data_IF_400136685810
#
_entry.id   IF_400136685810
#
_cell.length_a   1.000
_cell.length_b   1.000
_cell.length_c   1.000
_cell.angle_alpha   90.00
_cell.angle_beta   90.00
_cell.angle_gamma   90.00
#
_symmetry.space_group_name_H-M   'P 1'
#
loop_
_entity.id
_entity.type
_entity.pdbx_description
1 polymer ?
#
# COMPACT_ATOMS: atom_id res chain seq x y z
N UNK A 1 14.62 0.06 -21.22
CA UNK A 1 13.28 -1.10 -21.34
C UNK A 1 13.07 -1.33 -19.91
N UNK A 2 11.71 -1.56 -19.33
CA UNK A 2 11.09 -1.39 -18.24
C UNK A 2 11.12 -3.42 -18.34
N UNK A 3 11.51 -3.97 -17.47
CA UNK A 3 11.22 -5.45 -17.08
C UNK A 3 9.90 -5.90 -16.54
N UNK A 4 9.05 -6.73 -17.07
CA UNK A 4 8.15 -6.81 -16.10
C UNK A 4 8.42 -8.52 -15.37
N UNK A 5 7.74 -8.63 -13.99
CA UNK A 5 8.32 -9.70 -13.28
C UNK A 5 6.96 -9.84 -12.20
N UNK A 6 6.77 -11.44 -12.15
CA UNK A 6 5.79 -11.64 -11.10
C UNK A 6 6.18 -12.03 -9.94
N UNK A 7 5.72 -12.10 -8.81
CA UNK A 7 6.03 -12.26 -7.48
C UNK A 7 4.75 -12.86 -6.59
N UNK A 8 5.01 -14.12 -6.48
CA UNK A 8 3.61 -15.20 -5.62
C UNK A 8 3.88 -14.58 -4.42
N UNK A 9 2.62 -14.79 -3.52
CA UNK A 9 2.54 -14.87 -2.62
C UNK A 9 2.07 -15.87 -2.39
N UNK A 10 2.03 -16.79 -0.44
CA UNK A 10 2.22 -18.24 -0.02
C UNK A 10 0.45 -18.49 -0.43
N UNK A 11 -0.51 -17.49 -0.45
CA UNK A 11 -1.98 -17.95 -0.74
C UNK A 11 -2.34 -18.02 -2.05
N UNK A 12 -1.41 -18.03 -3.25
CA UNK A 12 -1.50 -18.00 -4.56
C UNK A 12 -1.85 -16.61 -5.23
N UNK A 13 -1.23 -15.66 -5.55
CA UNK A 13 -1.71 -14.54 -5.85
C UNK A 13 -0.02 -14.32 -6.59
N UNK A 14 -0.79 -14.18 -8.33
CA UNK A 14 0.97 -13.92 -9.04
C UNK A 14 0.93 -11.67 -9.06
N UNK A 15 1.34 -11.54 -8.16
CA UNK A 15 1.46 -9.87 -7.98
C UNK A 15 2.83 -9.38 -9.33
N UNK A 16 2.15 -8.26 -10.00
CA UNK A 16 3.07 -7.67 -11.09
C UNK A 16 3.67 -7.12 -10.60
N UNK A 17 5.01 -6.73 -11.38
CA UNK A 17 6.12 -5.84 -10.82
C UNK A 17 6.80 -5.30 -12.02
N UNK A 18 6.71 -4.14 -12.46
CA UNK A 18 7.47 -3.60 -13.39
C UNK A 18 9.05 -3.22 -12.80
N UNK A 19 10.24 -3.43 -13.55
CA UNK A 19 11.27 -3.35 -13.00
C UNK A 19 12.12 -2.12 -13.99
N UNK A 20 12.36 -0.91 -13.12
CA UNK A 20 13.34 -0.11 -13.76
C UNK A 20 14.74 -0.24 -13.56
N UNK A 21 15.41 -0.34 -14.02
CA UNK A 21 16.62 -0.94 -13.86
C UNK A 21 17.44 0.86 -13.32
N UNK A 22 18.70 0.69 -12.65
CA UNK A 22 19.37 1.73 -12.05
C UNK A 22 20.22 2.59 -13.76
N UNK A 23 20.03 3.99 -13.80
CA UNK A 23 20.84 4.19 -14.55
C UNK A 23 22.35 4.38 -14.88
N UNK A 24 22.55 4.54 -13.51
CA UNK A 24 23.78 4.54 -13.33
C UNK A 24 24.04 3.45 -12.44
N UNK A 25 25.65 3.20 -11.98
CA UNK A 25 25.62 2.15 -10.53
C UNK A 25 25.18 2.25 -9.63
N UNK A 26 24.15 0.50 -9.43
CA UNK A 26 23.20 1.18 -8.60
C UNK A 26 23.52 0.73 -7.39
N UNK A 27 23.34 2.03 -6.16
CA UNK A 27 23.75 1.82 -4.84
C UNK A 27 22.39 1.31 -3.70
N UNK A 28 21.00 0.91 -4.08
CA UNK A 28 20.32 0.58 -3.59
C UNK A 28 18.65 -0.03 -4.35
N UNK A 29 17.65 -0.58 -3.88
CA UNK A 29 16.51 -0.59 -4.48
C UNK A 29 15.36 -0.11 -3.89
N UNK A 30 14.81 0.38 -4.70
CA UNK A 30 13.32 0.81 -4.57
C UNK A 30 12.07 0.06 -4.73
N UNK A 31 11.16 -0.33 -3.81
CA UNK A 31 9.92 -0.28 -4.38
C UNK A 31 8.97 0.58 -3.89
N UNK A 32 8.44 0.41 -5.10
CA UNK A 32 7.02 1.45 -4.78
C UNK A 32 6.03 1.13 -4.96
N UNK A 33 5.12 1.15 -3.94
CA UNK A 33 3.84 0.47 -3.84
C UNK A 33 2.84 1.61 -3.86
N UNK A 34 0.95 1.40 -5.09
CA UNK A 34 0.52 2.49 -4.77
C UNK A 34 -0.80 2.45 -3.87
N UNK A 35 -1.24 3.91 -3.61
CA UNK A 35 -2.11 3.80 -3.08
C UNK A 35 -3.76 3.14 -3.07
N UNK A 36 -4.83 3.00 -2.50
CA UNK A 36 -6.02 2.02 -2.94
C UNK A 36 -6.41 3.25 -3.82
N UNK A 37 -7.45 1.92 -5.35
CA UNK A 37 -8.22 2.36 -6.28
C UNK A 37 -7.35 2.76 -7.63
N UNK A 38 -5.68 2.56 -7.13
CA UNK A 38 -4.88 2.56 -8.11
C UNK A 38 -4.38 1.47 -8.45
N UNK A 39 -3.19 1.67 -9.49
CA UNK A 39 -2.37 0.53 -9.97
C UNK A 39 -0.65 1.28 -9.68
N UNK A 40 0.65 0.28 -10.29
CA UNK A 40 1.57 0.83 -9.96
C UNK A 40 1.75 1.51 -10.96
N UNK A 41 1.40 2.12 -12.02
CA UNK A 41 1.28 3.14 -13.29
C UNK A 41 1.40 4.54 -12.72
N UNK A 42 0.79 4.64 -11.78
CA UNK A 42 0.69 5.99 -10.52
C UNK A 42 2.08 6.61 -9.94
N UNK A 43 2.81 5.57 -9.73
CA UNK A 43 3.95 5.62 -9.31
C UNK A 43 5.32 6.12 -9.92
N UNK A 44 4.70 6.27 -11.33
CA UNK A 44 5.42 6.46 -12.70
C UNK A 44 4.64 7.77 -13.65
N UNK A 45 4.23 8.43 -13.38
CA UNK A 45 3.37 8.84 -14.12
C UNK A 45 4.00 10.63 -14.22
N UNK A 46 3.61 10.72 -15.27
CA UNK A 46 3.90 10.66 -16.47
C UNK A 46 4.72 9.30 -16.67
N UNK A 47 4.67 8.38 -17.64
CA UNK A 47 6.02 7.13 -17.63
C UNK A 47 7.27 7.90 -17.97
N UNK A 48 8.07 7.18 -17.79
CA UNK A 48 9.55 8.33 -17.99
C UNK A 48 9.93 9.42 -17.16
N UNK A 49 9.10 9.82 -16.44
CA UNK A 49 9.08 11.27 -16.24
C UNK A 49 8.29 11.09 -14.19
N UNK A 50 8.31 10.02 -14.12
CA UNK A 50 7.12 10.30 -12.72
C UNK A 50 8.63 9.98 -11.38
N UNK A 51 8.07 9.68 -10.33
CA UNK A 51 8.70 9.34 -9.07
C UNK A 51 9.38 7.66 -9.80
N UNK A 52 8.81 6.83 -10.13
CA UNK A 52 10.19 5.70 -10.17
C UNK A 52 11.25 5.88 -11.52
N UNK A 53 11.08 6.44 -12.56
CA UNK A 53 12.06 7.06 -13.82
C UNK A 53 13.08 7.68 -12.63
N UNK A 54 12.70 9.10 -11.74
CA UNK A 54 13.20 9.79 -10.98
C UNK A 54 14.56 8.87 -9.89
N UNK A 55 13.62 8.00 -9.29
CA UNK A 55 14.50 7.00 -8.63
C UNK A 55 15.42 6.39 -9.31
N UNK A 56 15.01 5.81 -11.15
CA UNK A 56 16.07 5.10 -11.59
C UNK A 56 17.13 5.84 -11.91
N UNK A 57 16.72 7.30 -12.42
CA UNK A 57 17.57 8.29 -12.43
C UNK A 57 18.71 8.74 -11.73
N UNK A 58 18.24 8.90 -10.38
CA UNK A 58 19.19 8.36 -9.33
C UNK A 58 19.77 7.54 -8.85
N UNK A 59 20.01 6.22 -9.31
CA UNK A 59 20.79 5.28 -8.94
C UNK A 59 20.20 3.96 -8.29
N UNK A 60 18.53 4.10 -8.09
CA UNK A 60 17.83 2.80 -7.47
C UNK A 60 17.04 2.15 -8.70
N UNK A 61 17.48 0.67 -8.54
CA UNK A 61 16.49 -0.09 -9.32
C UNK A 61 15.39 -0.11 -8.64
N UNK A 62 14.32 0.41 -9.35
CA UNK A 62 12.98 0.82 -8.98
C UNK A 62 12.00 -0.49 -9.51
N UNK A 63 11.48 -0.88 -8.35
CA UNK A 63 10.45 -2.12 -8.57
C UNK A 63 9.07 -1.36 -8.06
N UNK A 64 8.61 -1.16 -9.16
CA UNK A 64 6.67 -0.59 -9.16
C UNK A 64 5.97 -1.80 -9.43
N UNK A 65 4.80 -1.88 -8.00
CA UNK A 65 4.52 -3.23 -7.71
C UNK A 65 2.83 -3.20 -7.77
N UNK A 66 1.80 -4.05 -7.95
CA UNK A 66 0.59 -3.86 -7.55
C UNK A 66 0.27 -4.99 -6.97
N UNK A 67 -0.82 -3.98 -6.16
CA UNK A 67 -0.83 -5.22 -4.98
C UNK A 67 -2.18 -5.86 -4.96
N UNK A 68 -2.44 -6.50 -5.10
CA UNK A 68 -3.33 -7.29 -4.71
C UNK A 68 -4.55 -6.91 -5.71
N UNK A 69 -5.33 -7.76 -6.50
CA UNK A 69 -6.92 -7.15 -7.12
C UNK A 69 -6.45 -6.13 -7.95
N UNK A 70 -5.47 -5.31 -7.80
CA UNK A 70 -5.05 -4.42 -8.78
C UNK A 70 -4.18 -4.57 -9.98
N UNK A 71 -4.59 -3.42 -10.61
CA UNK A 71 -3.43 -3.54 -12.15
C UNK A 71 -3.40 -5.18 -12.89
N UNK A 72 -2.23 -5.53 -12.95
CA UNK A 72 -2.47 -7.12 -13.65
C UNK A 72 -1.71 -7.81 -12.50
N UNK A 73 -1.99 -7.66 -11.34
CA UNK A 73 -2.10 -8.62 -9.91
C UNK A 73 -3.33 -9.32 -10.12
N UNK A 74 -3.34 -10.52 -10.18
CA UNK A 74 -4.13 -11.73 -10.47
C UNK A 74 -3.92 -12.88 -9.85
N UNK A 75 -5.42 -13.58 -9.02
CA UNK A 75 -5.73 -14.81 -8.78
C UNK A 75 -5.74 -15.63 -10.27
N UNK A 76 -5.91 -17.06 -9.55
CA UNK A 76 -6.11 -17.65 -10.92
C UNK A 76 -8.07 -17.77 -11.06
N UNK A 77 -8.86 -17.37 -10.07
CA UNK A 77 -9.74 -17.08 -10.05
C UNK A 77 -10.31 -15.90 -10.37
N UNK A 78 -10.95 -15.48 -11.20
CA UNK A 78 -11.82 -13.79 -11.24
C UNK A 78 -12.46 -13.67 -10.19
N UNK A 79 -13.08 -14.41 -9.38
CA UNK A 79 -14.17 -13.83 -8.39
C UNK A 79 -13.10 -13.76 -6.91
N UNK A 80 -11.96 -13.50 -7.03
CA UNK A 80 -10.91 -13.62 -6.03
C UNK A 80 -11.37 -12.17 -5.19
N UNK A 81 -11.34 -12.54 -4.02
CA UNK A 81 -11.51 -11.43 -2.42
C UNK A 81 -10.50 -11.30 -1.17
N UNK A 82 -10.05 -10.14 -1.07
CA UNK A 82 -8.85 -9.86 -0.23
C UNK A 82 -9.85 -8.81 0.39
N UNK A 83 -8.86 -8.78 1.72
CA UNK A 83 -9.08 -8.07 2.62
C UNK A 83 -7.86 -7.11 2.70
N UNK A 84 -7.65 -5.70 3.83
CA UNK A 84 -6.46 -5.47 4.24
C UNK A 84 -5.20 -6.27 4.81
N UNK A 85 -5.60 -6.90 5.07
CA UNK A 85 -4.99 -8.07 6.18
C UNK A 85 -3.79 -8.42 5.41
N UNK A 86 -4.57 -9.20 4.27
CA UNK A 86 -4.05 -9.78 2.82
C UNK A 86 -2.67 -9.05 2.42
N UNK A 87 -3.38 -8.02 2.25
CA UNK A 87 -2.23 -6.82 1.96
C UNK A 87 -0.89 -6.58 2.68
N UNK A 88 -1.16 -6.85 4.02
CA UNK A 88 -0.61 -6.53 5.32
C UNK A 88 0.68 -7.14 5.47
N UNK A 89 -0.31 -9.16 5.74
CA UNK A 89 0.25 -10.09 5.86
C UNK A 89 0.83 -10.86 5.33
N UNK A 90 0.56 -10.76 3.51
CA UNK A 90 0.90 -11.26 2.85
C UNK A 90 1.78 -10.89 1.23
N UNK A 91 1.11 -9.77 1.04
CA UNK A 91 1.56 -9.29 -0.13
C UNK A 91 2.95 -8.70 -0.31
N UNK A 92 3.02 -7.45 1.11
CA UNK A 92 4.03 -6.56 1.59
C UNK A 92 5.29 -7.67 1.55
N UNK A 93 4.96 -8.64 2.60
CA UNK A 93 6.07 -9.77 3.16
C UNK A 93 6.31 -10.59 1.81
N UNK A 94 5.94 -10.86 0.96
CA UNK A 94 6.08 -11.55 -0.27
C UNK A 94 7.27 -10.38 -1.19
N UNK A 95 6.69 -9.27 -1.42
CA UNK A 95 7.51 -8.52 -1.99
C UNK A 95 8.59 -8.19 -1.72
N UNK A 96 8.54 -7.86 -0.74
CA UNK A 96 10.36 -7.77 0.20
C UNK A 96 11.32 -8.66 0.56
N UNK A 97 10.40 -9.77 0.61
CA UNK A 97 11.54 -11.02 0.61
C UNK A 97 11.45 -11.36 -0.73
N UNK A 98 10.27 -11.26 -2.07
CA UNK A 98 11.38 -11.66 -3.56
C UNK A 98 11.91 -10.44 -3.95
N UNK A 99 12.25 -9.37 -3.41
CA UNK A 99 12.97 -8.26 -4.32
C UNK A 99 14.50 -7.99 -3.40
N UNK A 100 14.29 -8.44 -2.07
CA UNK A 100 15.64 -8.83 -1.56
C UNK A 100 16.11 -10.18 -2.16
N UNK A 101 15.96 -10.86 -2.27
CA UNK A 101 16.35 -12.37 -2.76
C UNK A 101 16.92 -11.52 -4.10
N UNK A 102 16.29 -11.22 -5.25
CA UNK A 102 16.66 -10.42 -6.18
C UNK A 102 17.74 -9.30 -5.91
N UNK A 103 18.21 -9.00 -5.25
CA UNK A 103 19.33 -7.94 -4.97
C UNK A 103 19.38 -8.21 -3.46
N UNK A 104 20.30 -9.11 -3.07
CA UNK A 104 20.54 -9.50 -1.67
C UNK A 104 21.76 -8.54 -1.15
N UNK A 105 22.55 -8.10 -2.60
CA UNK A 105 24.01 -6.99 -1.22
C UNK A 105 23.65 -5.69 -1.44
N UNK A 106 22.13 -4.79 -2.08
CA UNK A 106 21.59 -3.59 -2.01
C UNK A 106 20.28 -3.53 -1.21
N UNK A 107 20.69 -2.42 -0.23
CA UNK A 107 19.79 -2.08 1.04
C UNK A 107 18.78 -1.84 0.18
N UNK A 108 17.03 -1.92 0.75
CA UNK A 108 16.27 -2.06 0.50
C UNK A 108 15.18 -1.13 1.03
N UNK A 109 14.59 0.52 -0.09
CA UNK A 109 13.90 1.03 0.55
C UNK A 109 12.61 0.96 0.05
N UNK A 110 11.84 0.84 0.99
CA UNK A 110 9.72 0.88 0.76
C UNK A 110 9.12 2.18 0.48
N UNK A 111 8.70 2.58 -0.65
CA UNK A 111 8.01 3.56 -0.66
C UNK A 111 6.81 3.40 -1.14
N UNK A 112 6.02 4.00 0.10
CA UNK A 112 4.17 3.54 -0.08
C UNK A 112 3.60 4.63 -0.49
N UNK A 113 2.72 4.65 -1.26
CA UNK A 113 1.58 5.46 -1.01
C UNK A 113 0.33 5.26 -0.61
N UNK A 114 0.07 6.16 0.51
CA UNK A 114 -1.20 6.02 1.27
C UNK A 114 -1.52 4.40 1.76
N UNK A 115 -2.35 3.42 0.95
CA UNK A 115 -2.54 2.02 1.72
C UNK A 115 -1.21 1.44 1.53
N UNK A 116 -0.25 1.53 0.72
CA UNK A 116 1.22 0.30 0.66
C UNK A 116 1.91 1.69 1.93
N UNK A 117 1.94 2.91 2.22
CA UNK A 117 2.50 3.59 3.22
C UNK A 117 2.36 3.04 4.34
N UNK A 118 1.06 3.07 5.12
CA UNK A 118 0.59 2.66 6.23
C UNK A 118 0.20 1.09 6.05
N UNK A 119 0.20 0.22 5.29
CA UNK A 119 0.38 -1.10 5.10
C UNK A 119 1.89 -2.13 5.33
N UNK A 120 2.48 -0.98 4.66
CA UNK A 120 4.30 -1.82 5.00
C UNK A 120 4.27 -0.91 6.47
N UNK A 121 4.17 0.31 7.04
CA UNK A 121 4.16 0.17 8.71
C UNK A 121 3.82 -1.26 9.56
N UNK A 122 2.25 -1.42 9.21
CA UNK A 122 1.38 -2.63 10.15
C UNK A 122 2.91 -3.69 9.44
N UNK A 123 2.59 -4.12 8.62
CA UNK A 123 3.72 -5.23 7.73
C UNK A 123 5.40 -5.45 8.86
N UNK A 124 5.67 -3.97 9.11
CA UNK A 124 7.07 -4.16 9.97
C UNK A 124 6.92 -4.08 11.07
N UNK A 125 5.49 -3.75 11.80
CA UNK A 125 5.34 -3.97 13.37
C UNK A 125 5.06 -5.99 13.63
N UNK A 126 4.42 -6.25 12.87
CA UNK A 126 4.25 -7.82 12.56
C UNK A 126 4.86 -8.59 12.68
N UNK A 127 6.10 -7.99 11.06
CA UNK A 127 7.20 -8.93 10.70
C UNK A 127 8.69 -8.13 11.22
N UNK A 128 9.55 -7.43 12.35
CA UNK A 128 10.08 -6.61 12.52
C UNK A 128 11.46 -6.87 11.79
N UNK A 129 11.29 -8.36 11.36
CA UNK A 129 12.55 -9.10 10.33
C UNK A 129 12.19 -8.81 9.12
N UNK A 130 11.63 -8.01 8.44
CA UNK A 130 11.59 -7.75 7.41
C UNK A 130 12.56 -6.94 6.59
N UNK A 131 13.34 -7.54 5.34
CA UNK A 131 14.58 -6.69 5.29
C UNK A 131 14.12 -5.43 4.70
N UNK A 132 13.71 -4.23 4.97
CA UNK A 132 13.30 -3.26 5.26
C UNK A 132 14.49 -2.02 5.38
N UNK A 133 15.73 -1.53 4.97
CA UNK A 133 16.34 -0.80 5.32
C UNK A 133 15.78 0.77 5.91
N UNK A 134 15.01 1.35 4.95
CA UNK A 134 13.90 2.55 5.48
C UNK A 134 12.50 2.55 4.61
N UNK A 135 11.94 2.91 5.23
CA UNK A 135 10.25 3.35 4.66
C UNK A 135 10.29 4.92 4.52
N UNK A 136 9.62 5.22 3.18
CA UNK A 136 9.17 6.05 3.17
C UNK A 136 8.01 6.19 2.88
N UNK A 137 6.79 7.00 3.84
CA UNK A 137 5.33 6.75 3.89
C UNK A 137 4.99 8.00 2.75
N UNK A 138 4.00 8.19 1.95
CA UNK A 138 3.80 8.85 1.29
C UNK A 138 2.52 9.15 1.47
N UNK A 139 1.86 10.49 2.26
CA UNK A 139 0.95 10.29 2.50
C UNK A 139 -0.36 9.61 2.57
N UNK A 140 0.73 8.33 3.86
CA UNK A 140 -0.21 6.97 4.64
C UNK A 140 -0.85 7.41 5.60
N UNK A 141 -2.08 7.30 5.56
CA UNK A 141 -3.06 7.88 7.05
C UNK A 141 -4.17 6.83 7.09
N UNK A 142 -4.02 6.56 8.24
CA UNK A 142 -5.14 5.35 8.60
C UNK A 142 -6.57 6.71 9.39
N UNK A 143 -7.43 5.99 9.17
CA UNK A 143 -8.79 6.39 9.81
C UNK A 143 -9.30 6.14 10.76
N UNK A 144 -8.43 6.39 12.16
CA UNK A 144 -8.30 5.93 13.49
C UNK A 144 -8.67 7.09 14.51
N UNK A 145 -9.01 7.14 15.60
CA UNK A 145 -9.83 8.32 16.61
C UNK A 145 -8.13 8.51 16.84
N UNK A 146 -7.07 7.60 17.47
CA UNK A 146 -6.29 8.20 17.70
C UNK A 146 -5.01 9.47 16.69
N UNK A 147 -5.52 9.36 15.23
CA UNK A 147 -4.65 10.32 14.14
C UNK A 147 -5.73 11.37 13.70
N UNK A 148 -6.56 11.82 14.33
CA UNK A 148 -7.85 12.29 14.51
C UNK A 148 -8.45 13.55 15.35
N UNK A 149 -7.39 14.21 15.93
CA UNK A 149 -7.93 15.26 16.65
C UNK A 149 -9.36 15.86 16.85
N UNK A 150 -9.78 16.21 15.82
CA UNK A 150 -11.30 16.66 15.01
C UNK A 150 -12.50 15.67 15.48
N UNK A 151 -12.68 15.87 16.54
CA UNK A 151 -14.44 15.02 16.63
C UNK A 151 -15.57 15.22 15.61
N UNK A 152 -15.74 16.65 14.81
CA UNK A 152 -16.47 16.87 13.43
C UNK A 152 -15.59 16.34 11.92
N UNK A 153 -14.36 15.99 12.19
CA UNK A 153 -13.84 15.11 11.22
C UNK A 153 -13.79 13.69 11.21
N UNK A 154 -13.73 12.89 13.02
CA UNK A 154 -14.04 11.99 12.75
C UNK A 154 -15.44 11.42 12.43
N UNK A 155 -16.28 12.44 12.60
CA UNK A 155 -17.81 11.84 12.27
C UNK A 155 -17.86 11.74 10.51
N UNK A 156 -17.28 12.95 10.29
CA UNK A 156 -17.38 13.09 8.74
C UNK A 156 -17.00 11.68 8.21
N UNK A 157 -15.63 11.55 8.34
CA UNK A 157 -14.72 10.70 7.83
C UNK A 157 -15.46 9.00 7.91
N UNK A 158 -16.32 8.76 9.58
CA UNK A 158 -17.09 7.43 9.35
C UNK A 158 -18.40 7.76 8.22
N UNK A 159 -19.43 8.80 8.26
CA UNK A 159 -20.34 8.69 7.28
C UNK A 159 -20.00 8.38 5.67
N UNK A 160 -18.62 9.35 5.52
CA UNK A 160 -17.99 8.64 4.27
C UNK A 160 -17.91 7.25 3.57
N UNK A 161 -16.82 6.48 4.82
CA UNK A 161 -16.68 5.38 5.11
C UNK A 161 -18.05 4.43 5.03
N UNK A 162 -18.97 4.73 6.01
CA UNK A 162 -20.00 3.96 5.22
C UNK A 162 -21.37 4.23 4.25
N UNK A 163 -20.61 5.40 4.06
CA UNK A 163 -21.47 5.64 2.54
C UNK A 163 -20.63 4.76 1.44
N UNK A 164 -19.50 4.63 1.48
CA UNK A 164 -18.67 3.37 0.31
C UNK A 164 -19.49 2.08 1.34
N UNK A 165 -19.27 1.96 2.23
CA UNK A 165 -19.91 0.67 2.59
C UNK A 165 -21.18 0.08 1.52
N UNK A 166 -21.99 1.06 1.85
CA UNK A 166 -23.49 1.28 1.54
C UNK A 166 -23.02 0.27 -0.36
N UNK A 167 -22.53 1.70 -1.01
CA UNK A 167 -22.35 1.27 -2.34
C UNK A 167 -21.77 0.09 -2.66
N UNK A 168 -20.62 -0.47 -1.69
CA UNK A 168 -20.17 -1.84 -1.87
C UNK A 168 -21.05 -2.78 -1.78
N UNK A 169 -21.81 -2.59 -0.89
CA UNK A 169 -22.60 -3.88 -0.60
C UNK A 169 -23.77 -3.78 -2.32
N UNK A 170 -23.88 -2.89 -2.54
CA UNK A 170 -25.12 -2.42 -3.41
C UNK A 170 -24.32 -3.36 -4.98
N UNK A 171 -22.60 -3.22 -5.27
CA UNK A 171 -22.54 -3.49 -6.12
C UNK A 171 -21.35 -4.54 -6.16
N UNK A 172 -21.14 -5.89 -4.60
CA UNK A 172 -20.53 -6.41 -4.89
C UNK A 172 -18.79 -6.25 -4.81
N UNK A 173 -18.22 -4.67 -5.00
CA UNK A 173 -17.04 -4.48 -4.67
C UNK A 173 -17.51 -2.74 -4.61
N UNK A 174 -16.50 -2.11 -4.42
CA UNK A 174 -16.63 -0.21 -4.45
C UNK A 174 -16.17 0.02 -6.12
N UNK A 175 -16.94 0.34 -6.83
CA UNK A 175 -16.66 0.52 -7.92
C UNK A 175 -15.96 1.85 -8.73
N UNK A 176 -15.01 2.34 -7.41
CA UNK A 176 -13.74 3.42 -8.41
C UNK A 176 -14.04 3.79 -9.11
N UNK A 177 -14.05 2.57 -10.33
CA UNK A 177 -13.49 2.92 -12.03
C UNK A 177 -14.87 4.07 -12.40
N UNK A 178 -16.19 3.31 -11.84
CA UNK A 178 -17.36 4.25 -12.55
C UNK A 178 -17.37 5.17 -11.59
N UNK A 179 -17.42 5.68 -10.49
CA UNK A 179 -17.58 6.71 -9.81
C UNK A 179 -16.25 7.65 -10.02
N UNK A 180 -15.23 7.62 -11.26
CA UNK A 180 -14.01 8.04 -11.59
C UNK A 180 -13.09 8.56 -10.14
N UNK A 181 -13.49 8.02 -9.35
CA UNK A 181 -12.43 7.88 -8.46
C UNK A 181 -10.83 7.28 -8.31
N UNK A 182 -10.93 6.41 -8.78
CA UNK A 182 -9.05 6.05 -9.21
C UNK A 182 -9.57 5.13 -10.58
N UNK A 183 -8.72 4.53 -10.78
CA UNK A 183 -8.20 3.28 -12.24
C UNK A 183 -8.92 2.23 -12.03
N UNK A 184 -8.45 1.30 -10.16
CA UNK A 184 -8.64 0.22 -9.98
C UNK A 184 -10.42 0.20 -9.32
N UNK A 185 -11.18 -0.90 -9.26
CA UNK A 185 -12.13 -0.85 -8.10
C UNK A 185 -11.51 -1.94 -6.83
N UNK A 186 -12.73 -1.38 -5.87
CA UNK A 186 -11.96 -2.50 -4.51
C UNK A 186 -12.95 -3.62 -4.24
N UNK A 187 -12.31 -4.92 -3.69
CA UNK A 187 -13.08 -5.80 -3.12
C UNK A 187 -13.67 -5.57 -1.70
N UNK A 188 -14.77 -6.11 -1.74
CA UNK A 188 -16.34 -5.54 -0.69
C UNK A 188 -15.14 -6.13 0.57
N UNK A 189 -14.55 -7.29 1.11
CA UNK A 189 -14.32 -7.40 2.24
C UNK A 189 -12.92 -6.51 2.59
N UNK A 190 -12.08 -5.94 1.51
CA UNK A 190 -11.44 -4.57 1.94
C UNK A 190 -11.59 -3.80 2.41
N UNK A 191 -13.06 -3.24 1.28
CA UNK A 191 -13.68 -2.27 1.95
C UNK A 191 -14.04 -2.02 3.43
N UNK A 192 -14.97 -3.56 3.60
CA UNK A 192 -15.84 -3.51 4.67
C UNK A 192 -13.98 -3.98 5.93
N UNK A 193 -12.94 -3.96 5.97
CA UNK A 193 -12.59 -4.11 6.92
C UNK A 193 -12.21 -2.79 7.30
N UNK A 194 -11.54 -1.89 6.31
CA UNK A 194 -11.14 -0.01 6.37
C UNK A 194 -12.39 0.54 6.91
N UNK A 195 -14.02 0.76 6.69
CA UNK A 195 -14.99 0.59 7.32
C UNK A 195 -14.66 0.51 8.67
N UNK A 196 -14.41 -1.00 8.90
CA UNK A 196 -14.32 -1.28 10.34
C UNK A 196 -13.33 -0.76 11.34
N UNK A 197 -12.28 -0.14 10.47
CA UNK A 197 -10.93 0.17 11.46
C UNK A 197 -11.52 1.40 11.69
N UNK A 198 -12.33 2.43 10.76
CA UNK A 198 -12.79 3.88 10.53
C UNK A 198 -13.90 3.64 11.44
N UNK A 199 -14.90 2.93 11.97
CA UNK A 199 -15.91 3.08 13.10
C UNK A 199 -15.73 2.46 14.16
N UNK A 200 -14.67 1.72 14.52
CA UNK A 200 -14.01 1.09 15.75
C UNK A 200 -13.21 2.17 16.45
N UNK A 201 -12.76 3.07 15.46
CA UNK A 201 -11.16 4.21 15.66
C UNK A 201 -9.92 3.41 15.95
N UNK A 202 -9.91 2.16 15.69
CA UNK A 202 -8.52 1.35 15.99
C UNK A 202 -8.03 0.78 14.70
N UNK A 203 -6.83 0.68 14.88
CA UNK A 203 -6.00 -0.04 13.65
C UNK A 203 -5.53 -1.05 14.03
N UNK A 204 -5.85 -1.99 13.50
CA UNK A 204 -6.09 -3.54 13.69
C UNK A 204 -6.40 -5.01 13.11
N UNK A 205 -6.30 -6.00 13.16
CA UNK A 205 -6.59 -6.89 12.06
C UNK A 205 -8.10 -7.60 12.72
N UNK A 206 -8.54 -8.35 11.23
CA UNK A 206 -10.09 -8.49 11.18
C UNK A 206 -10.27 -9.31 12.32
N UNK A 207 -9.51 -10.53 12.43
CA UNK A 207 -9.78 -11.06 14.06
C UNK A 207 -8.99 -10.53 15.17
N UNK A 208 -8.77 -9.80 15.05
CA UNK A 208 -8.37 -9.02 16.59
C UNK A 208 -6.88 -9.20 17.26
N UNK A 209 -6.53 -9.85 16.26
CA UNK A 209 -5.12 -10.99 16.59
C UNK A 209 -3.51 -9.64 16.68
N UNK A 210 -4.12 -8.80 15.67
CA UNK A 210 -2.80 -7.69 15.83
C UNK A 210 -3.52 -6.19 16.53
N UNK A 211 -3.10 -5.56 17.45
CA UNK A 211 -3.21 -4.19 17.18
C UNK A 211 -2.10 -3.63 16.15
N UNK A 212 -2.07 -3.09 15.07
CA UNK A 212 -1.41 -2.30 13.80
C UNK A 212 -0.50 -1.43 14.70
N UNK A 213 -1.42 -0.05 15.41
CA UNK A 213 -1.00 0.63 15.96
C UNK A 213 -0.27 0.44 17.22
N UNK A 214 -0.50 -0.23 17.94
CA UNK A 214 0.38 -0.69 19.22
C UNK A 214 2.08 -1.10 19.16
N UNK A 215 1.97 -2.26 17.57
CA UNK A 215 3.08 -2.47 17.08
C UNK A 215 4.15 -2.01 16.69
N UNK A 216 3.57 -0.82 16.43
CA UNK A 216 4.57 0.56 15.86
C UNK A 216 5.86 0.55 16.34
N UNK A 217 5.42 0.32 18.28
CA UNK A 217 6.43 0.87 18.92
C UNK A 217 7.80 0.09 18.86
N UNK A 218 7.47 -1.23 18.13
CA UNK A 218 8.77 -2.14 18.10
C UNK A 218 9.15 -2.22 16.82
N UNK A 219 8.73 -1.10 15.63
CA UNK A 219 9.55 -0.75 14.44
C UNK A 219 10.58 0.01 14.49
N UNK A 220 11.98 -0.34 14.12
CA UNK A 220 13.19 0.38 14.29
C UNK A 220 13.92 0.21 13.06
N UNK A 221 13.00 0.53 11.96
CA UNK A 221 13.49 0.78 10.53
C UNK A 221 12.88 2.09 10.51
N UNK A 222 14.29 3.08 9.68
CA UNK A 222 13.81 4.47 9.98
C UNK A 222 13.00 4.59 9.06
N UNK A 223 12.09 5.60 9.28
CA UNK A 223 10.48 5.82 8.35
C UNK A 223 10.52 7.74 8.42
N UNK A 224 10.63 8.08 7.10
CA UNK A 224 10.32 9.08 6.44
C UNK A 224 8.97 9.40 5.58
N UNK A 225 8.23 10.01 6.42
CA UNK A 225 6.89 10.69 6.37
C UNK A 225 6.65 11.93 5.73
N UNK A 226 5.98 11.40 4.23
CA UNK A 226 5.84 12.85 3.44
C UNK A 226 4.27 12.86 3.34
N UNK A 227 3.79 14.70 3.30
CA UNK A 227 2.62 14.75 3.43
C UNK A 227 2.96 16.18 2.67
N UNK A 228 1.20 16.28 1.97
CA UNK A 228 1.10 17.94 1.22
C UNK A 228 0.64 18.39 2.15
N UNK A 229 1.39 19.96 2.91
CA UNK A 229 0.94 20.91 3.39
C UNK A 229 -0.13 21.46 3.31
N UNK A 230 -0.98 20.95 2.26
CA UNK A 230 -2.51 21.71 1.76
C UNK A 230 -3.19 20.72 2.24
N UNK A 231 -3.07 19.25 2.49
CA UNK A 231 -3.80 18.22 2.65
C UNK A 231 -4.24 17.90 4.25
N UNK A 232 -5.54 19.11 3.89
CA UNK A 232 -6.48 19.01 5.44
C UNK A 232 -6.88 17.83 5.37
N UNK A 233 -7.17 17.11 4.89
CA UNK A 233 -8.50 16.37 4.77
C UNK A 233 -8.11 15.17 4.56
N UNK A 234 -7.32 14.68 3.48
CA UNK A 234 -6.63 12.69 3.94
C UNK A 234 -5.61 12.67 5.00
N UNK A 235 -4.82 12.88 4.69
CA UNK A 235 -3.74 13.24 5.65
C UNK A 235 -3.17 14.47 6.33
N UNK A 236 -3.56 14.53 7.35
CA UNK A 236 -2.92 15.96 7.64
C UNK A 236 -1.36 15.91 8.07
N UNK A 237 -0.97 17.16 7.88
CA UNK A 237 0.52 17.28 8.61
C UNK A 237 0.66 17.28 10.21
#
# INVERSE_FOLDING_TARGET
LSEVRTIHTDDGWALAADILPAVSSAWGVAVCGHAMMCNRRTMDRPAGGGLGSTLAAAGLHTILVDLRGHGESVLPEPSAQYTYDDVVLRDIPSIVRTVHQWYPDLPLVWLGHSLAGHGALAALGVHPNLPIDALVNLAGNVWIDALEPSRRMRWLKRAISECWMGVSRVWGRFPARFLRMGTEDEALPYVAQLVGICRQGRWGSLDGHFDYLALLEGVRTPVLSVVGKADTWMCRP
#
